data_IF_567952521610
#
_entry.id   IF_567952521610
#
_cell.length_a   1.000
_cell.length_b   1.000
_cell.length_c   1.000
_cell.angle_alpha   90.00
_cell.angle_beta   90.00
_cell.angle_gamma   90.00
#
_symmetry.space_group_name_H-M   'P 1'
#
loop_
_entity.id
_entity.type
_entity.pdbx_description
1 polymer ?
#
# COMPACT_ATOMS: atom_id res chain seq x y z
N UNK A 1 31.13 1.29 2.00
CA UNK A 1 29.91 -0.30 2.16
C UNK A 1 28.68 0.75 3.16
N UNK A 2 27.90 1.16 1.71
CA UNK A 2 26.53 1.87 2.75
C UNK A 2 25.96 0.30 3.46
N UNK A 3 25.63 0.75 5.01
CA UNK A 3 25.48 -0.37 5.92
C UNK A 3 23.58 -0.73 5.94
N UNK A 4 23.37 -1.51 5.77
CA UNK A 4 21.78 -1.87 5.64
C UNK A 4 21.10 -0.98 7.03
N UNK A 5 21.19 0.26 6.90
CA UNK A 5 20.56 1.48 7.37
C UNK A 5 18.96 1.33 7.61
N UNK A 6 18.32 0.99 8.68
CA UNK A 6 17.00 1.38 8.92
C UNK A 6 16.84 2.79 9.21
N UNK A 7 15.75 3.36 8.13
CA UNK A 7 15.38 4.71 8.70
C UNK A 7 14.48 4.57 9.45
N UNK A 8 14.66 5.73 10.31
CA UNK A 8 13.56 6.49 11.22
C UNK A 8 12.43 7.48 10.63
N UNK A 9 11.59 7.44 11.41
CA UNK A 9 10.35 7.97 10.62
C UNK A 9 11.25 9.58 11.03
N UNK A 10 12.00 10.36 11.64
CA UNK A 10 12.91 11.20 11.11
C UNK A 10 14.09 11.56 10.04
N UNK A 11 14.21 10.16 10.04
CA UNK A 11 15.34 10.30 8.81
C UNK A 11 14.77 10.13 7.56
N UNK A 12 13.00 9.15 7.43
CA UNK A 12 11.96 9.78 6.01
C UNK A 12 11.66 11.15 5.75
N UNK A 13 11.25 11.40 7.44
CA UNK A 13 10.87 13.15 7.60
C UNK A 13 12.23 13.98 6.53
N UNK A 14 13.06 14.17 6.85
CA UNK A 14 14.24 14.66 6.66
C UNK A 14 14.29 14.54 5.00
N UNK A 15 14.76 13.22 4.70
CA UNK A 15 14.86 13.05 3.66
C UNK A 15 13.82 13.43 2.09
N UNK A 16 12.93 13.60 2.94
CA UNK A 16 11.51 14.53 1.88
C UNK A 16 12.12 15.97 2.15
N UNK A 17 12.21 16.22 3.23
CA UNK A 17 12.56 18.02 3.00
C UNK A 17 13.69 18.00 1.66
N UNK A 18 14.93 17.14 2.04
CA UNK A 18 16.00 17.59 0.95
C UNK A 18 15.19 17.13 0.14
N UNK A 19 14.19 16.65 -0.44
CA UNK A 19 13.37 16.01 -1.97
C UNK A 19 12.70 17.57 -2.55
N UNK A 20 11.95 18.21 -1.20
CA UNK A 20 11.39 19.01 -1.27
C UNK A 20 12.54 20.39 -1.57
N UNK A 21 13.19 20.75 -0.90
CA UNK A 21 14.65 21.49 -1.24
C UNK A 21 14.67 21.45 -2.80
N UNK A 22 15.81 20.72 -3.10
CA UNK A 22 16.11 20.03 -4.19
C UNK A 22 14.84 20.30 -5.53
N UNK A 23 13.65 19.99 -5.72
CA UNK A 23 13.07 20.32 -6.52
C UNK A 23 12.57 21.92 -6.73
N UNK A 24 12.57 22.42 -5.39
CA UNK A 24 12.37 24.16 -5.68
C UNK A 24 13.87 24.54 -6.23
N UNK A 25 15.10 24.32 -5.75
CA UNK A 25 16.06 24.94 -6.50
C UNK A 25 16.11 24.21 -7.83
N UNK A 26 15.46 23.47 -8.29
CA UNK A 26 15.48 22.86 -10.05
C UNK A 26 13.95 23.78 -10.58
N UNK A 27 13.24 24.72 -9.71
CA UNK A 27 11.72 25.36 -10.01
C UNK A 27 10.86 24.17 -10.64
N UNK A 28 11.04 23.26 -9.96
CA UNK A 28 10.25 22.01 -10.38
C UNK A 28 9.22 21.60 -9.66
N UNK A 29 7.68 21.22 -9.44
CA UNK A 29 7.18 20.78 -8.71
C UNK A 29 6.82 19.29 -8.71
N UNK A 30 7.13 18.94 -7.26
CA UNK A 30 7.24 17.31 -7.50
C UNK A 30 5.82 16.42 -6.81
N UNK A 31 5.55 15.53 -7.04
CA UNK A 31 4.63 14.39 -6.44
C UNK A 31 5.30 12.71 -6.18
N UNK A 32 4.73 12.46 -4.47
CA UNK A 32 5.92 11.21 -4.22
C UNK A 32 4.11 10.54 -3.75
N UNK A 33 4.34 9.17 -4.18
CA UNK A 33 2.61 8.37 -3.64
C UNK A 33 3.48 7.38 -2.79
N UNK A 34 2.94 6.59 -1.44
CA UNK A 34 4.06 5.98 -0.86
C UNK A 34 3.28 5.25 -0.36
N UNK A 35 4.32 3.92 -0.22
CA UNK A 35 2.96 2.73 0.25
C UNK A 35 4.00 1.59 1.11
N UNK A 36 3.48 0.41 1.65
CA UNK A 36 4.09 0.09 2.56
C UNK A 36 4.53 0.40 4.13
N UNK A 37 6.21 -0.33 4.18
CA UNK A 37 6.49 0.18 5.93
C UNK A 37 6.40 1.82 5.89
N UNK A 38 6.53 2.32 4.80
CA UNK A 38 7.33 4.13 4.80
C UNK A 38 5.70 4.86 5.23
N UNK A 39 4.98 4.35 4.21
CA UNK A 39 3.99 4.75 4.75
C UNK A 39 2.55 4.45 6.38
N UNK A 40 3.20 3.02 6.32
CA UNK A 40 2.74 2.46 7.79
C UNK A 40 2.93 3.77 9.12
N UNK A 41 4.63 3.71 8.68
CA UNK A 41 5.21 4.52 9.89
C UNK A 41 4.59 6.22 10.07
N UNK A 42 4.49 6.82 8.76
CA UNK A 42 4.07 8.21 8.62
C UNK A 42 2.86 8.31 8.40
N UNK A 43 1.73 7.28 8.56
CA UNK A 43 0.42 7.33 9.05
C UNK A 43 0.18 7.36 10.10
N UNK A 44 1.10 6.47 10.74
CA UNK A 44 0.65 6.39 12.61
C UNK A 44 0.11 5.04 12.85
N UNK A 45 0.15 4.50 11.60
CA UNK A 45 -0.75 2.72 11.97
C UNK A 45 -0.17 1.85 12.36
N UNK A 46 0.94 2.16 13.26
CA UNK A 46 2.80 0.66 13.07
C UNK A 46 2.98 1.29 14.14
N UNK A 47 3.25 0.01 14.85
CA UNK A 47 3.98 0.26 16.38
C UNK A 47 5.92 0.57 15.95
N UNK A 48 5.65 -0.15 14.99
CA UNK A 48 7.63 -0.21 13.91
C UNK A 48 7.48 1.12 14.20
N UNK A 49 9.07 1.61 14.40
CA UNK A 49 9.31 2.72 14.57
C UNK A 49 10.32 2.94 13.42
N UNK A 50 10.52 2.31 12.34
CA UNK A 50 11.47 1.91 11.22
C UNK A 50 11.03 1.40 9.95
N UNK A 51 11.90 1.31 9.12
CA UNK A 51 12.07 1.22 7.45
C UNK A 51 13.22 0.72 6.97
N UNK A 52 13.47 0.06 6.47
CA UNK A 52 14.91 -0.24 5.25
C UNK A 52 14.82 1.12 3.82
N UNK A 53 13.98 1.22 3.41
CA UNK A 53 13.18 2.12 2.74
C UNK A 53 12.37 2.48 2.61
N UNK A 54 11.83 3.52 1.45
CA UNK A 54 10.58 4.11 1.02
C UNK A 54 10.16 3.83 0.01
N UNK A 55 8.79 2.87 0.14
CA UNK A 55 7.85 2.21 -1.10
C UNK A 55 7.21 3.60 -1.75
N UNK A 56 7.84 4.03 -2.85
CA UNK A 56 7.36 4.95 -3.34
C UNK A 56 6.80 4.26 -5.01
N UNK A 57 5.69 4.55 -5.22
CA UNK A 57 4.69 3.82 -6.78
C UNK A 57 4.34 5.14 -7.60
N UNK A 58 4.22 6.76 -7.44
CA UNK A 58 5.01 7.72 -7.89
C UNK A 58 5.68 8.83 -7.53
N UNK A 59 6.60 8.94 -8.79
CA UNK A 59 7.32 9.64 -8.48
C UNK A 59 7.97 10.94 -9.65
N UNK A 60 7.31 11.68 -9.48
CA UNK A 60 7.34 12.87 -10.52
C UNK A 60 7.79 14.29 -10.01
N UNK A 61 8.58 14.69 -11.23
CA UNK A 61 9.49 14.67 -11.98
C UNK A 61 10.22 13.71 -11.66
N UNK A 62 10.72 12.30 -12.32
CA UNK A 62 11.27 11.04 -11.74
C UNK A 62 12.67 11.69 -11.83
N UNK A 63 13.21 12.01 -12.64
CA UNK A 63 14.48 12.19 -13.47
C UNK A 63 15.13 13.26 -12.28
N UNK A 64 14.73 14.19 -11.74
CA UNK A 64 14.99 15.45 -10.85
C UNK A 64 14.66 14.68 -9.46
N UNK A 65 13.71 14.12 -9.18
CA UNK A 65 13.82 13.55 -7.80
C UNK A 65 14.90 12.49 -7.81
N UNK A 66 15.23 11.73 -8.88
CA UNK A 66 16.19 10.61 -8.57
C UNK A 66 17.42 11.28 -8.23
N UNK A 67 17.77 12.53 -9.44
CA UNK A 67 18.92 13.22 -9.00
C UNK A 67 19.12 13.03 -7.57
N UNK A 68 18.16 14.08 -6.75
CA UNK A 68 17.95 14.67 -5.04
C UNK A 68 18.28 13.62 -4.76
N UNK A 69 17.29 12.68 -4.35
CA UNK A 69 17.44 11.06 -3.89
C UNK A 69 19.10 10.79 -3.86
N UNK A 70 19.67 10.30 -5.02
CA UNK A 70 21.28 9.94 -5.33
C UNK A 70 22.19 10.89 -4.29
N UNK A 71 22.14 12.27 -4.28
CA UNK A 71 22.45 13.07 -3.44
C UNK A 71 22.66 12.98 -1.79
N UNK A 72 21.41 12.75 -1.84
CA UNK A 72 21.03 12.62 -0.07
C UNK A 72 21.35 11.30 0.01
N UNK A 73 21.45 10.72 -0.23
CA UNK A 73 21.76 8.88 -0.24
C UNK A 73 23.32 9.17 -0.15
N UNK A 74 24.48 9.79 -0.95
CA UNK A 74 25.57 9.73 -0.44
C UNK A 74 25.94 10.47 0.51
N UNK A 75 25.64 11.93 0.81
CA UNK A 75 25.66 13.24 2.08
C UNK A 75 25.04 11.65 3.15
N UNK A 76 24.10 11.28 3.19
CA UNK A 76 23.66 10.24 4.54
C UNK A 76 24.60 9.14 4.64
N UNK A 77 25.32 8.75 4.21
CA UNK A 77 25.54 7.22 4.01
C UNK A 77 24.63 6.08 3.44
N UNK A 78 23.14 6.85 2.92
CA UNK A 78 21.99 5.46 3.20
C UNK A 78 22.06 4.69 1.53
N UNK A 79 21.61 3.51 2.02
CA UNK A 79 21.20 2.97 0.45
C UNK A 79 21.15 3.79 -1.07
N UNK A 80 21.56 3.47 -2.20
CA UNK A 80 20.92 4.07 -2.97
C UNK A 80 19.58 4.42 -3.52
N UNK A 81 19.08 3.15 -3.09
CA UNK A 81 17.88 2.83 -3.06
C UNK A 81 16.82 2.80 -1.99
N UNK A 82 17.30 4.23 -1.17
CA UNK A 82 16.15 4.42 0.09
C UNK A 82 15.12 5.16 -0.56
N UNK A 83 14.87 5.83 -1.57
CA UNK A 83 13.52 5.54 -2.15
C UNK A 83 13.58 4.55 -3.56
N UNK A 84 12.57 3.68 -3.15
CA UNK A 84 12.50 2.02 -3.77
C UNK A 84 11.35 2.45 -4.88
N UNK A 85 11.26 2.53 -6.06
CA UNK A 85 10.41 2.50 -7.23
C UNK A 85 10.07 1.08 -7.47
N UNK A 86 10.31 -0.32 -6.75
CA UNK A 86 10.26 -1.63 -7.48
C UNK A 86 8.83 -1.94 -6.33
N UNK A 87 8.07 -1.08 -6.16
CA UNK A 87 7.13 -0.92 -5.27
C UNK A 87 5.78 -0.62 -6.02
N UNK A 88 6.12 -0.43 -7.81
CA UNK A 88 5.24 -0.15 -8.63
C UNK A 88 4.56 -1.42 -9.20
N UNK A 89 3.42 -1.48 -9.49
CA UNK A 89 2.90 -3.28 -9.24
C UNK A 89 2.17 -3.95 -8.17
N UNK A 90 2.44 -3.01 -7.26
CA UNK A 90 2.47 -3.72 -5.59
C UNK A 90 0.87 -3.18 -5.28
N UNK A 91 -0.02 -2.32 -5.73
CA UNK A 91 -1.34 -1.38 -5.51
C UNK A 91 -1.67 -1.97 -6.52
N UNK A 92 -3.14 -2.07 -6.32
CA UNK A 92 -3.84 -2.50 -7.36
C UNK A 92 -4.19 -1.17 -8.41
N UNK A 93 -4.86 -1.48 -9.69
CA UNK A 93 -4.19 -0.37 -10.87
C UNK A 93 -5.67 -0.07 -10.64
N UNK A 94 -7.17 -0.69 -10.27
CA UNK A 94 -8.04 0.02 -9.97
C UNK A 94 -8.62 -0.30 -8.98
N UNK A 95 -9.17 0.30 -7.86
CA UNK A 95 -9.42 0.08 -6.79
C UNK A 95 -11.31 0.45 -6.78
N UNK A 96 -12.30 0.05 -5.77
CA UNK A 96 -13.55 0.85 -5.50
C UNK A 96 -13.44 1.78 -4.74
N UNK A 97 -11.99 1.96 -3.95
CA UNK A 97 -12.25 2.95 -2.84
C UNK A 97 -11.06 4.12 -3.37
N UNK A 98 -10.72 5.08 -2.98
CA UNK A 98 -9.44 5.71 -2.60
C UNK A 98 -8.43 4.84 -2.18
N UNK A 99 -7.56 5.13 -3.19
CA UNK A 99 -5.70 4.86 -2.75
C UNK A 99 -4.76 5.52 -1.94
N UNK A 100 -4.97 6.87 -2.52
CA UNK A 100 -4.37 8.02 -1.48
C UNK A 100 -5.18 8.65 -0.94
N UNK A 101 -4.51 9.41 -0.19
CA UNK A 101 -4.80 10.51 1.01
C UNK A 101 -3.25 11.42 0.99
N UNK A 102 -3.89 12.89 0.73
CA UNK A 102 -3.13 13.76 1.37
C UNK A 102 -2.29 13.37 2.38
N UNK A 103 -0.87 13.85 3.01
CA UNK A 103 -0.98 14.63 3.99
C UNK A 103 -0.08 15.93 3.77
N UNK A 104 -0.86 16.93 4.58
CA UNK A 104 -0.93 18.24 4.65
C UNK A 104 0.53 18.39 5.86
N UNK A 105 0.84 17.61 6.16
CA UNK A 105 2.38 18.03 7.24
C UNK A 105 3.39 17.70 5.84
N UNK A 106 3.18 16.65 5.44
CA UNK A 106 4.23 16.52 4.61
C UNK A 106 4.66 17.48 3.55
N UNK A 107 3.26 17.46 2.78
CA UNK A 107 2.67 18.47 1.57
C UNK A 107 3.08 19.75 1.45
N UNK A 108 4.18 19.91 1.24
CA UNK A 108 4.43 21.76 0.90
C UNK A 108 5.27 22.56 0.36
N UNK A 109 5.28 23.66 0.31
CA UNK A 109 6.32 24.10 -1.11
C UNK A 109 6.39 23.41 -2.62
N UNK A 110 7.16 22.91 -2.67
CA UNK A 110 7.28 22.33 -4.03
C UNK A 110 7.39 20.83 -3.87
N UNK A 111 6.76 19.95 -2.60
CA UNK A 111 6.31 18.76 -3.13
C UNK A 111 5.51 18.21 -2.14
N UNK A 112 4.70 17.49 -3.31
CA UNK A 112 3.03 16.70 -2.51
C UNK A 112 3.31 15.13 -2.20
N UNK A 113 2.84 15.03 -0.71
CA UNK A 113 3.03 13.45 -0.93
C UNK A 113 1.48 13.11 -0.14
N UNK A 114 1.86 11.99 -1.21
CA UNK A 114 0.27 10.75 -0.91
C UNK A 114 0.66 10.16 -0.04
N UNK A 115 0.13 9.49 0.84
CA UNK A 115 0.21 7.78 1.49
C UNK A 115 -0.40 6.90 0.74
N UNK A 116 -0.72 5.82 0.78
CA UNK A 116 -1.39 4.88 0.81
C UNK A 116 -2.50 5.06 1.80
N UNK A 117 -3.60 4.95 2.00
CA UNK A 117 -4.66 5.03 2.94
C UNK A 117 -4.69 3.42 3.62
N UNK A 118 -4.84 3.48 4.90
CA UNK A 118 -4.67 2.47 6.03
C UNK A 118 -5.76 0.71 4.99
N UNK A 119 -6.76 1.51 4.72
CA UNK A 119 -7.42 0.47 3.71
C UNK A 119 -6.73 -0.19 3.11
N UNK A 120 -6.30 1.01 2.05
CA UNK A 120 -5.35 0.20 0.55
C UNK A 120 -4.22 -0.45 1.41
N UNK A 121 -3.50 -0.04 2.45
CA UNK A 121 -2.07 -0.64 2.78
C UNK A 121 -2.74 -2.41 3.53
N UNK A 122 -3.79 -2.29 3.93
CA UNK A 122 -4.33 -3.62 4.04
C UNK A 122 -4.38 -4.46 3.26
N UNK A 123 -5.31 -4.21 2.21
CA UNK A 123 -5.40 -4.76 0.82
C UNK A 123 -4.03 -5.15 0.53
N UNK A 124 -2.79 -4.52 0.53
CA UNK A 124 -2.30 -4.91 -0.27
C UNK A 124 -1.12 -5.58 0.80
N UNK A 125 -1.07 -5.46 1.91
CA UNK A 125 -0.43 -6.04 2.74
C UNK A 125 -1.03 -7.40 3.09
N UNK A 126 -2.67 -7.94 2.77
CA UNK A 126 -2.99 -9.25 2.67
C UNK A 126 -2.47 -9.72 1.07
N UNK A 127 -2.41 -8.83 0.37
CA UNK A 127 -2.06 -9.29 -0.97
C UNK A 127 -0.67 -10.22 -0.93
N UNK A 128 0.01 -9.50 -0.17
CA UNK A 128 1.44 -9.88 0.11
C UNK A 128 1.79 -11.16 0.82
N UNK A 129 1.14 -10.73 2.21
CA UNK A 129 1.02 -11.87 3.37
C UNK A 129 2.17 -13.05 3.24
N UNK A 130 3.23 -11.84 3.51
CA UNK A 130 4.63 -12.76 3.92
C UNK A 130 4.75 -13.00 5.30
N UNK A 131 4.12 -14.10 5.76
CA UNK A 131 4.09 -14.67 7.18
C UNK A 131 5.71 -14.65 7.60
N UNK A 132 5.52 -13.80 9.23
CA UNK A 132 6.55 -13.27 9.88
C UNK A 132 6.79 -11.77 9.67
N UNK A 133 6.72 -11.14 8.18
CA UNK A 133 6.89 -9.89 8.27
C UNK A 133 5.77 -8.98 8.18
N UNK A 134 4.48 -9.47 7.35
CA UNK A 134 3.58 -8.90 7.39
C UNK A 134 2.75 -8.92 8.23
N UNK A 135 2.71 -9.57 9.36
CA UNK A 135 2.01 -10.15 10.86
C UNK A 135 1.68 -8.99 11.55
N UNK A 136 2.35 -8.00 12.34
CA UNK A 136 2.32 -7.27 13.25
C UNK A 136 1.20 -6.22 12.58
N UNK A 137 2.03 -5.56 10.78
CA UNK A 137 1.49 -4.59 10.15
C UNK A 137 -0.11 -5.15 9.63
N UNK A 138 -0.53 -6.40 9.63
CA UNK A 138 -1.84 -6.63 9.34
C UNK A 138 -2.35 -6.86 10.98
N UNK A 139 -2.00 -7.13 11.50
CA UNK A 139 -2.92 -7.07 12.73
C UNK A 139 -3.34 -5.41 13.52
N UNK A 140 -2.26 -5.01 13.01
CA UNK A 140 -2.73 -3.61 13.37
C UNK A 140 -3.47 -2.65 12.38
N UNK A 141 -3.67 -3.09 11.30
CA UNK A 141 -4.47 -2.33 9.76
C UNK A 141 -6.08 -3.34 9.88
N UNK A 142 -6.09 -4.35 10.65
CA UNK A 142 -6.87 -5.22 10.55
C UNK A 142 -7.62 -4.57 11.97
N UNK A 143 -7.29 -3.86 13.24
CA UNK A 143 -8.12 -3.36 14.01
C UNK A 143 -8.27 -1.74 13.66
N UNK A 144 -7.59 -1.37 12.35
CA UNK A 144 -7.32 0.04 12.34
C UNK A 144 -8.51 0.36 11.52
N UNK A 145 -8.96 -0.68 10.54
CA UNK A 145 -9.79 -1.00 9.88
C UNK A 145 -11.41 -1.13 10.06
N UNK A 146 -11.30 -1.66 11.30
CA UNK A 146 -12.47 -2.54 12.04
C UNK A 146 -12.83 -3.67 11.26
N UNK A 147 -11.90 -4.90 11.20
CA UNK A 147 -12.21 -6.06 10.60
C UNK A 147 -11.85 -6.77 11.48
N UNK A 148 -13.10 -7.30 11.81
CA UNK A 148 -12.53 -9.34 13.08
C UNK A 148 -12.56 -10.29 12.51
N UNK A 149 -13.01 -10.80 11.31
CA UNK A 149 -13.24 -11.81 10.69
C UNK A 149 -12.41 -12.19 9.28
N UNK A 150 -12.17 -13.55 8.49
CA UNK A 150 -11.63 -13.62 7.69
C UNK A 150 -12.21 -13.42 6.40
N UNK A 151 -13.72 -13.21 6.20
CA UNK A 151 -15.22 -13.07 5.65
C UNK A 151 -14.77 -11.62 5.57
N UNK A 152 -15.24 -10.56 6.30
CA UNK A 152 -14.62 -9.16 6.46
C UNK A 152 -13.26 -8.76 5.85
N UNK A 153 -12.57 -9.54 6.25
CA UNK A 153 -11.13 -9.30 5.57
C UNK A 153 -11.26 -9.20 3.76
N UNK A 154 -11.74 -10.38 3.22
CA UNK A 154 -11.95 -10.90 2.18
C UNK A 154 -12.80 -9.83 1.43
N UNK A 155 -13.66 -9.43 2.36
CA UNK A 155 -14.89 -8.86 1.51
C UNK A 155 -14.02 -7.28 1.34
N UNK A 156 -13.17 -6.82 2.17
CA UNK A 156 -12.79 -5.50 2.56
C UNK A 156 -11.43 -6.02 0.90
N UNK A 157 -10.89 -7.16 0.86
CA UNK A 157 -9.17 -7.61 -0.18
C UNK A 157 -10.34 -7.28 -1.35
N UNK A 158 -11.49 -7.55 -1.92
CA UNK A 158 -12.54 -7.08 -3.13
C UNK A 158 -12.79 -6.30 -3.30
N UNK A 159 -12.87 -5.20 -2.50
CA UNK A 159 -12.92 -4.15 -2.75
C UNK A 159 -11.76 -3.28 -3.60
N UNK A 160 -11.29 -3.46 -3.33
CA UNK A 160 -9.37 -2.96 -3.84
C UNK A 160 -8.87 -4.04 -4.93
N UNK A 161 -9.33 -5.47 -4.88
CA UNK A 161 -8.66 -6.39 -5.64
C UNK A 161 -10.49 -6.63 -6.79
N UNK A 162 -10.95 -5.99 -7.28
CA UNK A 162 -12.10 -6.76 -8.09
C UNK A 162 -11.85 -7.38 -8.80
N UNK A 163 -13.09 -8.56 -8.25
CA UNK A 163 -13.32 -10.07 -8.94
C UNK A 163 -12.17 -10.90 -8.14
N UNK A 164 -11.05 -10.57 -7.54
CA UNK A 164 -10.32 -11.57 -7.06
C UNK A 164 -11.13 -11.58 -5.45
N UNK A 165 -10.48 -12.97 -4.66
CA UNK A 165 -10.76 -13.84 -3.64
C UNK A 165 -9.63 -13.59 -2.57
N UNK A 166 -9.85 -13.29 -1.36
CA UNK A 166 -8.72 -13.31 -0.59
C UNK A 166 -7.28 -14.54 -0.98
N UNK A 167 -6.14 -13.98 -1.08
CA UNK A 167 -5.21 -15.43 -1.52
C UNK A 167 -5.14 -16.39 -0.63
N UNK A 168 -5.07 -17.73 -0.60
CA UNK A 168 -5.01 -19.13 0.38
C UNK A 168 -3.73 -18.33 1.71
N UNK A 169 -2.76 -18.00 1.51
CA UNK A 169 -1.90 -17.55 2.17
C UNK A 169 -2.28 -16.49 2.75
N UNK A 170 -3.15 -15.77 2.81
CA UNK A 170 -3.68 -14.78 3.47
C UNK A 170 -4.36 -15.26 4.29
N UNK A 171 -5.09 -16.31 4.08
CA UNK A 171 -6.07 -17.06 4.68
C UNK A 171 -5.47 -17.43 6.08
N UNK A 172 -4.78 -18.47 5.08
CA UNK A 172 -3.69 -19.35 6.55
C UNK A 172 -2.76 -17.87 7.38
N UNK A 173 -2.26 -17.29 6.91
CA UNK A 173 -2.16 -15.92 7.73
C UNK A 173 -2.96 -15.62 8.70
N UNK A 174 -4.05 -15.30 8.25
CA UNK A 174 -5.20 -14.59 9.46
C UNK A 174 -5.50 -15.68 10.35
N UNK A 175 -5.76 -16.95 9.80
CA UNK A 175 -5.97 -18.15 10.87
C UNK A 175 -4.82 -18.37 11.71
N UNK A 176 -3.67 -18.30 11.05
CA UNK A 176 -2.28 -18.42 12.16
C UNK A 176 -2.07 -16.79 13.74
N UNK A 177 -3.12 -16.17 13.01
CA UNK A 177 -3.03 -15.23 13.64
C UNK A 177 -4.21 -14.91 14.73
N UNK A 178 -5.09 -16.11 14.42
CA UNK A 178 -6.36 -16.04 15.35
C UNK A 178 -7.70 -15.31 15.04
N UNK A 179 -7.76 -15.15 13.73
CA UNK A 179 -8.97 -14.59 13.32
C UNK A 179 -9.38 -15.64 13.19
N UNK A 180 -11.14 -15.28 13.37
CA UNK A 180 -11.93 -16.02 13.13
C UNK A 180 -12.31 -16.61 11.71
N UNK A 181 -13.14 -17.56 10.88
CA UNK A 181 -13.58 -17.59 9.72
C UNK A 181 -14.28 -16.57 9.01
N UNK A 182 -15.42 -15.85 10.73
CA UNK A 182 -16.57 -15.69 10.15
C UNK A 182 -17.86 -16.49 9.75
N UNK A 183 -18.70 -15.41 9.68
CA UNK A 183 -20.42 -16.01 8.94
C UNK A 183 -20.63 -14.99 7.88
N UNK A 184 -20.53 -15.82 6.82
CA UNK A 184 -20.88 -14.81 5.52
C UNK A 184 -22.45 -13.99 5.78
N UNK A 185 -22.19 -13.33 5.26
CA UNK A 185 -23.38 -12.31 5.41
C UNK A 185 -25.11 -12.67 4.28
N UNK A 186 -25.86 -13.12 4.52
CA UNK A 186 -26.53 -13.88 3.76
C UNK A 186 -26.83 -12.86 2.55
N UNK A 187 -26.80 -11.63 1.99
CA UNK A 187 -27.01 -10.72 1.42
C UNK A 187 -25.75 -11.07 -0.08
N UNK A 188 -25.00 -11.74 0.14
CA UNK A 188 -24.17 -11.53 -0.76
C UNK A 188 -24.28 -12.72 -1.99
N UNK A 189 -24.14 -14.51 -1.57
CA UNK A 189 -24.58 -15.36 -2.92
C UNK A 189 -25.68 -14.41 -4.19
N UNK A 190 -26.26 -13.52 -4.01
CA UNK A 190 -27.02 -12.80 -4.98
C UNK A 190 -26.27 -12.27 -6.13
N UNK A 191 -25.19 -11.90 -5.34
CA UNK A 191 -24.55 -10.83 -6.44
C UNK A 191 -22.66 -11.41 -7.12
N UNK A 192 -22.61 -12.83 -6.42
CA UNK A 192 -21.25 -13.56 -6.75
C UNK A 192 -21.78 -14.39 -7.93
N UNK A 193 -23.47 -14.80 -8.29
CA UNK A 193 -23.61 -15.86 -8.89
C UNK A 193 -24.61 -15.16 -10.55
N UNK A 194 -24.28 -13.82 -10.61
CA UNK A 194 -24.59 -13.23 -12.15
C UNK A 194 -23.39 -13.12 -13.26
N UNK A 195 -23.55 -13.84 -13.38
CA UNK A 195 -21.96 -13.74 -14.46
C UNK A 195 -22.69 -14.69 -15.27
N UNK A 196 -24.00 -14.16 -16.06
CA UNK A 196 -24.49 -14.79 -17.64
C UNK A 196 -24.88 -15.65 -18.24
N UNK A 197 -25.76 -16.24 -18.10
CA UNK A 197 -26.29 -16.83 -19.80
C UNK A 197 -25.88 -18.11 -20.58
N UNK A 198 -26.28 -18.75 -19.93
CA UNK A 198 -25.63 -19.99 -21.16
C UNK A 198 -26.89 -20.45 -20.64
N UNK A 199 -28.26 -20.40 -21.34
CA UNK A 199 -29.39 -21.53 -21.78
C UNK A 199 -29.88 -20.96 -23.07
N UNK A 200 -29.57 -20.10 -23.49
CA UNK A 200 -30.90 -20.02 -25.60
C UNK A 200 -29.98 -21.07 -26.28
N UNK A 201 -30.47 -22.14 -26.23
CA UNK A 201 -30.37 -22.91 -26.96
C UNK A 201 -31.58 -24.25 -27.34
N UNK A 202 -32.81 -23.99 -27.43
CA UNK A 202 -34.08 -24.38 -27.88
C UNK A 202 -34.15 -24.41 -28.82
N UNK A 203 -33.90 -25.01 -30.21
CA UNK A 203 -34.62 -24.17 -31.77
C UNK A 203 -36.03 -25.31 -32.18
N UNK A 204 -36.26 -23.58 -32.70
CA UNK A 204 -37.65 -24.10 -33.61
C UNK A 204 -37.47 -25.26 -34.36
N UNK A 205 -38.70 -26.06 -34.51
CA UNK A 205 -39.52 -26.48 -35.45
C UNK A 205 -39.86 -27.74 -34.93
N UNK A 206 -41.62 -28.07 -36.01
CA UNK A 206 -41.58 -28.03 -37.27
C UNK A 206 -43.37 -27.13 -36.72
#
# INVERSE_FOLDING_TARGET
MAGDRILTQEDIIWGLEQIRDGLAEHGAQGTLKIIGGSAMILGGHAERRSTVDIDAVVLLPQDVIGQIAARVAQQRGWPDNWINLEAQGLYPAYAGRPLWEASPELSHGALTVELATQEALLAMKLNASRAGRDDDDIRALMTACGIETIVDADDHFADYFRGESLPDKAVMLLRSLGYPDGHPTFYRDIARDSSLSQRRSGAVRP
#
